data_IF_342876774623
#
_entry.id   IF_342876774623
#
_cell.length_a   1.000
_cell.length_b   1.000
_cell.length_c   1.000
_cell.angle_alpha   90.00
_cell.angle_beta   90.00
_cell.angle_gamma   90.00
#
_symmetry.space_group_name_H-M   'P 1'
#
loop_
_entity.id
_entity.type
_entity.pdbx_description
1 polymer ?
#
# COMPACT_ATOMS: atom_id res chain seq x y z
N UNK A 1 13.97 -6.99 19.10
CA UNK A 1 14.78 -5.73 19.47
C UNK A 1 14.12 -5.28 20.29
N UNK A 2 14.99 -4.44 21.47
CA UNK A 2 14.42 -3.30 22.24
C UNK A 2 14.98 -2.09 21.98
N UNK A 3 13.77 -1.68 21.09
CA UNK A 3 13.95 -0.26 20.64
C UNK A 3 14.48 1.07 21.90
N UNK A 4 14.16 0.78 23.09
CA UNK A 4 14.73 1.28 24.18
C UNK A 4 16.31 1.68 24.26
N UNK A 5 16.57 0.39 24.09
CA UNK A 5 18.29 -0.02 23.90
C UNK A 5 19.05 0.83 22.41
N UNK A 6 18.21 1.37 21.73
CA UNK A 6 19.19 1.20 20.70
C UNK A 6 19.54 2.74 21.13
N UNK A 7 21.14 3.18 20.52
CA UNK A 7 21.03 4.60 20.04
C UNK A 7 20.67 5.56 19.26
N UNK A 8 20.80 6.76 19.37
CA UNK A 8 19.91 7.33 18.37
C UNK A 8 19.71 7.27 17.01
N UNK A 9 21.45 7.16 16.67
CA UNK A 9 21.50 6.46 14.75
C UNK A 9 21.21 5.32 14.68
N UNK A 10 20.88 4.45 15.55
CA UNK A 10 20.37 2.87 15.27
C UNK A 10 19.15 3.20 15.07
N UNK A 11 18.52 4.04 15.66
CA UNK A 11 17.31 4.39 15.56
C UNK A 11 17.34 4.85 14.00
N UNK A 12 17.43 5.48 14.25
CA UNK A 12 17.42 6.85 12.58
C UNK A 12 17.85 5.71 11.23
N UNK A 13 18.74 4.83 11.03
CA UNK A 13 19.23 3.78 10.59
C UNK A 13 18.19 2.72 10.60
N UNK A 14 17.19 1.97 11.36
CA UNK A 14 16.36 1.11 11.45
C UNK A 14 15.16 1.88 10.86
N UNK A 15 14.30 2.75 11.06
CA UNK A 15 13.40 3.67 9.93
C UNK A 15 14.04 3.83 8.62
N UNK A 16 15.27 3.89 8.53
CA UNK A 16 15.08 4.04 6.69
C UNK A 16 15.09 2.91 6.11
N UNK A 17 16.02 1.85 6.71
CA UNK A 17 15.63 0.42 6.23
C UNK A 17 14.54 -0.33 6.47
N UNK A 18 13.73 0.02 7.75
CA UNK A 18 12.35 -0.17 7.81
C UNK A 18 11.16 0.38 6.80
N UNK A 19 11.40 1.61 6.49
CA UNK A 19 10.82 2.19 5.35
C UNK A 19 11.31 1.72 3.61
N UNK A 20 12.31 1.17 3.47
CA UNK A 20 13.06 0.66 2.47
C UNK A 20 11.91 -0.28 2.20
N UNK A 21 12.04 -1.70 3.14
CA UNK A 21 11.17 -2.56 3.20
C UNK A 21 9.90 -2.96 3.31
N UNK A 22 9.00 -1.53 4.07
CA UNK A 22 7.58 -1.33 3.83
C UNK A 22 7.66 -0.73 2.49
N UNK A 23 8.09 0.51 1.73
CA UNK A 23 7.83 0.53 0.47
C UNK A 23 7.47 -0.50 -0.56
N UNK A 24 8.96 -1.54 -0.70
CA UNK A 24 9.04 -2.59 -1.26
C UNK A 24 7.70 -3.60 -0.92
N UNK A 25 7.06 -3.58 0.20
CA UNK A 25 5.52 -4.45 0.19
C UNK A 25 4.56 -3.64 -0.16
N UNK A 26 4.71 -2.29 -0.28
CA UNK A 26 3.92 -1.57 -0.93
C UNK A 26 3.53 -1.06 -1.63
N UNK A 27 4.34 -1.07 -3.22
CA UNK A 27 4.88 -1.01 -4.28
C UNK A 27 4.26 -2.67 -4.60
N UNK A 28 4.20 -3.67 -4.11
CA UNK A 28 3.81 -5.01 -4.39
C UNK A 28 2.28 -4.89 -4.42
N UNK A 29 1.90 -5.12 -3.24
CA UNK A 29 0.38 -4.30 -2.94
C UNK A 29 -0.30 -3.72 -3.74
N UNK A 30 0.28 -2.29 -4.16
CA UNK A 30 -0.27 -1.35 -5.59
C UNK A 30 -0.11 -2.24 -6.60
N UNK A 31 0.53 -3.35 -7.18
CA UNK A 31 0.28 -3.62 -8.41
C UNK A 31 -0.67 -4.51 -8.33
N UNK A 32 -0.72 -5.11 -6.90
CA UNK A 32 -1.88 -6.44 -7.47
C UNK A 32 -3.10 -5.28 -7.13
N UNK A 33 -3.39 -4.45 -6.53
CA UNK A 33 -4.69 -3.86 -6.28
C UNK A 33 -4.93 -2.94 -7.96
N UNK A 34 -3.54 -2.71 -8.46
CA UNK A 34 -4.23 -2.00 -9.62
C UNK A 34 -4.85 -3.22 -10.99
N UNK A 35 -4.38 -4.66 -10.53
CA UNK A 35 -4.36 -5.74 -11.88
C UNK A 35 -5.92 -6.43 -11.27
N UNK A 36 -6.29 -5.72 -9.72
CA UNK A 36 -7.25 -6.66 -9.19
C UNK A 36 -8.80 -5.35 -9.60
N UNK A 37 -8.48 -4.11 -9.55
CA UNK A 37 -9.16 -3.02 -10.16
C UNK A 37 -9.46 -2.81 -11.43
N UNK A 38 -8.49 -3.16 -12.64
CA UNK A 38 -8.42 -3.36 -13.74
C UNK A 38 -9.88 -4.44 -14.22
N UNK A 39 -9.50 -5.51 -13.46
CA UNK A 39 -10.04 -6.54 -13.81
C UNK A 39 -11.46 -6.75 -13.36
N UNK A 40 -12.15 -5.63 -12.22
CA UNK A 40 -13.22 -4.97 -11.06
C UNK A 40 -13.54 -6.84 -10.61
N UNK A 41 -12.36 -7.32 -9.86
CA UNK A 41 -12.37 -8.37 -9.00
C UNK A 41 -13.36 -7.77 -7.71
N UNK A 42 -13.37 -6.94 -7.48
CA UNK A 42 -14.21 -6.09 -6.19
C UNK A 42 -15.64 -6.23 -6.12
N UNK A 43 -16.20 -6.44 -7.35
CA UNK A 43 -17.44 -6.79 -7.82
C UNK A 43 -18.27 -7.88 -7.15
N UNK A 44 -16.93 -9.09 -6.61
CA UNK A 44 -17.23 -10.24 -5.98
C UNK A 44 -17.48 -9.61 -4.68
N UNK A 45 -17.08 -8.07 -4.02
CA UNK A 45 -17.58 -8.31 -2.36
C UNK A 45 -18.90 -6.95 -2.52
N UNK A 46 -19.29 -6.96 -3.67
CA UNK A 46 -20.81 -6.03 -3.60
C UNK A 46 -20.12 -4.61 -3.29
N UNK A 47 -18.93 -4.80 -3.30
CA UNK A 47 -18.63 -3.03 -3.63
C UNK A 47 -18.69 -2.29 -4.51
N UNK A 48 -19.05 -0.95 -4.28
CA UNK A 48 -18.91 -0.40 -5.93
C UNK A 48 -17.96 -0.15 -6.64
N UNK A 49 -16.65 0.15 -5.93
CA UNK A 49 -15.65 0.42 -6.48
C UNK A 49 -14.34 -0.44 -5.59
N UNK A 50 -12.87 -0.14 -6.27
CA UNK A 50 -11.81 -1.05 -5.55
C UNK A 50 -11.25 -0.05 -4.11
N UNK A 51 -11.88 1.26 -4.26
CA UNK A 51 -11.60 2.06 -2.77
C UNK A 51 -12.28 1.74 -1.82
N UNK A 52 -13.63 1.27 -2.19
CA UNK A 52 -14.59 0.90 -1.56
C UNK A 52 -14.24 -0.81 -0.73
N UNK A 53 -14.36 -1.27 -1.58
CA UNK A 53 -13.53 -2.98 -1.25
C UNK A 53 -12.62 -2.53 -0.13
N UNK A 54 -11.17 -1.80 -0.46
CA UNK A 54 -10.40 -1.76 0.34
C UNK A 54 -10.24 -1.13 1.59
N UNK A 55 -11.54 -0.30 1.55
CA UNK A 55 -12.10 0.49 3.06
C UNK A 55 -12.79 -0.91 3.60
N UNK A 56 -13.35 -2.06 3.49
CA UNK A 56 -14.44 -2.93 3.54
C UNK A 56 -13.36 -4.26 3.95
N UNK A 57 -12.33 -4.44 3.41
CA UNK A 57 -11.45 -6.06 3.66
C UNK A 57 -10.01 -5.40 4.32
N UNK A 58 -9.65 -3.97 4.62
CA UNK A 58 -8.16 -4.12 5.26
C UNK A 58 -8.16 -2.62 6.20
N UNK A 59 -9.81 -2.65 6.47
CA UNK A 59 -10.14 -1.61 7.55
C UNK A 59 -9.21 -0.03 7.60
N UNK A 60 -9.42 0.30 6.30
CA UNK A 60 -8.48 1.28 6.06
C UNK A 60 -9.00 2.64 5.65
N UNK A 61 -8.91 3.74 5.67
CA UNK A 61 -9.71 4.81 5.69
C UNK A 61 -9.67 4.80 4.42
N UNK A 62 -11.34 5.57 4.07
CA UNK A 62 -11.53 5.98 2.45
C UNK A 62 -10.07 7.13 1.85
N UNK A 63 -9.46 7.94 2.74
CA UNK A 63 -8.10 8.46 2.22
C UNK A 63 -7.34 7.41 1.23
N UNK A 64 -6.59 6.88 2.45
CA UNK A 64 -5.95 5.68 2.07
C UNK A 64 -6.47 5.00 1.16
N UNK A 65 -7.42 4.63 1.07
CA UNK A 65 -8.31 3.74 -0.14
C UNK A 65 -7.47 3.85 -1.15
N UNK A 66 -8.53 5.54 -1.34
CA UNK A 66 -8.33 6.37 -2.86
C UNK A 66 -6.78 6.31 -3.02
N UNK A 67 -6.09 6.88 -2.86
CA UNK A 67 -4.54 7.19 -2.49
C UNK A 67 -3.87 5.67 -3.14
N UNK A 68 -4.59 4.71 -2.81
CA UNK A 68 -3.73 3.53 -2.97
C UNK A 68 -3.91 2.90 -4.48
N UNK A 69 -5.48 3.36 -4.68
CA UNK A 69 -5.80 2.91 -6.73
C UNK A 69 -5.48 4.31 -7.21
N UNK A 70 -5.11 5.28 -6.68
CA UNK A 70 -4.37 6.31 -7.80
C UNK A 70 -2.86 5.86 -7.58
N UNK A 71 -2.42 5.44 -6.95
CA UNK A 71 -0.84 5.10 -6.67
C UNK A 71 -0.69 3.83 -7.84
N UNK A 72 -1.61 3.11 -7.46
CA UNK A 72 -1.82 1.93 -8.27
C UNK A 72 -1.77 1.88 -9.99
N UNK A 73 -2.61 2.65 -9.99
CA UNK A 73 -2.76 3.87 -11.24
C UNK A 73 -1.83 4.34 -11.98
N UNK A 74 -0.91 4.96 -10.94
CA UNK A 74 0.38 5.69 -11.80
C UNK A 74 1.30 4.42 -11.39
N UNK A 75 1.76 3.92 -10.73
CA UNK A 75 2.80 2.40 -11.05
C UNK A 75 2.33 1.79 -12.38
N UNK A 76 0.82 1.58 -13.10
CA UNK A 76 0.75 0.78 -13.92
C UNK A 76 0.81 1.63 -15.89
N UNK A 77 1.10 3.03 -15.43
CA UNK A 77 1.11 3.50 -16.55
C UNK A 77 3.02 4.32 -16.49
N UNK A 78 3.74 3.94 -15.47
CA UNK A 78 4.80 4.16 -14.97
C UNK A 78 5.77 3.11 -14.08
N UNK A 79 5.66 1.35 -15.26
CA UNK A 79 6.26 0.79 -14.12
C UNK A 79 7.48 1.03 -13.80
N UNK A 80 8.43 1.90 -14.10
CA UNK A 80 9.86 1.43 -13.59
C UNK A 80 9.82 3.10 -12.83
N UNK A 81 8.89 3.29 -11.96
CA UNK A 81 8.58 3.87 -10.37
C UNK A 81 8.50 2.92 -9.44
#
# INVERSE_FOLDING_TARGET
>A
MDVAALSDDAIDAAVDDLHAELNGALVRLLRIVGEHDRRRLWRSSASASEAAHLVGVLAVSWRTANDWVRLAHALERHPSW
#
